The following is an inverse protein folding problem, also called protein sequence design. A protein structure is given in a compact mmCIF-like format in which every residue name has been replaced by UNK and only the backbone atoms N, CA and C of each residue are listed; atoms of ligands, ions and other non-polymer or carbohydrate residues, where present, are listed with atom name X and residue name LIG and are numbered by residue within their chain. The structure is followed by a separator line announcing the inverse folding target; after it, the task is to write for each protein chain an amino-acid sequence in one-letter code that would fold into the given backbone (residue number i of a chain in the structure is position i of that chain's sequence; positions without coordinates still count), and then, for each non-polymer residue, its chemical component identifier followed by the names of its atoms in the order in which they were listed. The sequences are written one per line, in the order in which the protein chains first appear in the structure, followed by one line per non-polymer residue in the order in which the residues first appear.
data_IF_314913426945
#
_entry.id   IF_314913426945
#
_cell.length_a   1.000
_cell.length_b   1.000
_cell.length_c   1.000
_cell.angle_alpha   90.00
_cell.angle_beta   90.00
_cell.angle_gamma   90.00
#
_symmetry.space_group_name_H-M   'P 1'
#
loop_
_entity.id
_entity.type
_entity.pdbx_description
1 polymer ?
#
# COMPACT_ATOMS: atom_id res chain seq x y z
N UNK A 1 -44.13 61.03 32.55
CA UNK A 1 -42.93 60.25 32.61
C UNK A 1 -42.53 58.96 33.68
N UNK A 2 -43.46 58.03 32.02
CA UNK A 2 -43.87 56.52 33.05
C UNK A 2 -43.16 55.37 31.79
N UNK A 3 -43.38 56.39 30.32
CA UNK A 3 -42.88 55.03 29.67
C UNK A 3 -41.49 54.94 29.25
N UNK A 4 -40.80 55.18 29.77
CA UNK A 4 -39.23 54.90 30.13
C UNK A 4 -38.99 53.70 30.51
N UNK A 5 -39.08 53.18 31.83
CA UNK A 5 -39.35 52.32 32.66
C UNK A 5 -40.00 51.07 32.51
N UNK A 6 -41.34 51.11 31.60
CA UNK A 6 -41.78 50.00 31.09
C UNK A 6 -40.70 49.28 29.98
N UNK A 7 -40.36 50.72 29.14
CA UNK A 7 -39.12 49.51 28.17
C UNK A 7 -38.21 49.27 28.73
N UNK A 8 -37.57 49.78 29.80
CA UNK A 8 -36.48 48.90 30.28
C UNK A 8 -36.09 47.92 31.00
N UNK A 9 -37.66 47.10 31.50
CA UNK A 9 -37.73 46.06 31.77
C UNK A 9 -38.32 45.14 30.93
N UNK A 10 -38.97 45.02 29.89
CA UNK A 10 -38.98 44.40 28.46
C UNK A 10 -37.59 44.27 28.01
N UNK A 11 -37.09 45.06 27.90
CA UNK A 11 -35.42 45.04 27.31
C UNK A 11 -34.64 43.89 28.69
N UNK A 12 -34.84 43.81 29.73
CA UNK A 12 -34.39 43.30 30.41
C UNK A 12 -34.64 41.38 30.62
N UNK A 13 -36.09 41.51 29.92
CA UNK A 13 -36.67 40.33 29.96
C UNK A 13 -36.38 39.66 28.83
N UNK A 14 -36.46 40.09 27.43
CA UNK A 14 -35.63 40.05 26.34
C UNK A 14 -34.44 38.85 26.41
N UNK A 15 -33.65 40.40 26.94
CA UNK A 15 -32.28 39.74 27.08
C UNK A 15 -32.05 38.50 27.95
N UNK A 16 -32.89 37.99 28.97
CA UNK A 16 -32.57 37.02 29.85
C UNK A 16 -33.41 35.74 29.43
N UNK A 17 -34.79 35.74 28.49
CA UNK A 17 -34.90 35.33 27.83
C UNK A 17 -34.14 34.30 26.58
N UNK A 18 -33.58 35.61 25.74
CA UNK A 18 -32.70 35.28 24.89
C UNK A 18 -31.77 34.34 25.10
N UNK A 19 -30.52 34.31 26.50
CA UNK A 19 -29.92 34.10 27.24
C UNK A 19 -30.49 32.41 27.74
N UNK A 20 -31.68 32.41 27.74
CA UNK A 20 -32.00 31.25 28.82
C UNK A 20 -32.38 30.05 27.38
N UNK A 21 -32.37 30.45 26.00
CA UNK A 21 -32.85 29.89 24.77
C UNK A 21 -31.46 29.33 24.40
N UNK A 22 -30.17 30.00 24.54
CA UNK A 22 -28.82 29.80 23.90
C UNK A 22 -28.77 28.57 24.86
N UNK A 23 -28.51 28.93 26.40
CA UNK A 23 -28.21 27.77 27.15
C UNK A 23 -29.11 26.37 26.63
N UNK A 24 -29.83 26.07 26.67
CA UNK A 24 -30.78 25.68 25.96
C UNK A 24 -30.78 24.84 24.78
N UNK A 25 -30.17 25.79 24.12
CA UNK A 25 -29.61 25.07 22.51
C UNK A 25 -28.27 24.27 22.69
N UNK A 26 -27.67 24.88 23.62
CA UNK A 26 -26.03 24.06 23.61
C UNK A 26 -26.42 23.19 24.43
N UNK A 27 -27.01 23.06 25.36
CA UNK A 27 -27.19 22.11 26.55
C UNK A 27 -28.05 20.40 25.59
N UNK A 28 -29.23 20.91 24.70
CA UNK A 28 -29.69 19.94 24.00
C UNK A 28 -28.79 19.31 23.17
N UNK A 29 -28.00 20.23 22.13
CA UNK A 29 -26.89 20.15 21.15
C UNK A 29 -25.70 18.92 21.89
N UNK A 30 -24.90 19.09 23.55
CA UNK A 30 -24.13 18.39 24.00
C UNK A 30 -25.02 17.10 24.28
N UNK A 31 -26.11 17.04 24.85
CA UNK A 31 -27.30 16.17 25.05
C UNK A 31 -26.86 15.16 24.17
N UNK A 32 -27.22 15.57 22.81
CA UNK A 32 -27.38 14.89 21.31
C UNK A 32 -26.16 14.07 21.30
N UNK A 33 -25.34 14.48 21.43
CA UNK A 33 -24.09 14.28 21.42
C UNK A 33 -23.59 13.22 22.10
N UNK A 34 -23.81 13.32 23.17
CA UNK A 34 -24.18 12.18 24.54
C UNK A 34 -24.80 10.81 24.32
N UNK A 35 -26.03 11.09 23.33
CA UNK A 35 -27.01 10.22 22.80
C UNK A 35 -26.27 8.65 22.04
N UNK A 36 -26.11 7.84 22.86
CA UNK A 36 -25.63 6.36 22.49
C UNK A 36 -25.59 5.95 20.89
N UNK A 37 -26.95 6.33 20.48
CA UNK A 37 -27.00 6.32 18.82
C UNK A 37 -25.95 6.80 17.83
N UNK A 38 -25.90 8.07 18.23
CA UNK A 38 -24.61 9.27 17.51
C UNK A 38 -23.09 8.44 18.09
N UNK A 39 -23.29 8.27 18.90
CA UNK A 39 -21.21 7.82 19.35
C UNK A 39 -21.35 6.47 18.50
N UNK A 40 -22.41 5.85 18.63
CA UNK A 40 -22.53 4.59 17.42
C UNK A 40 -22.57 4.91 16.10
N UNK A 41 -22.94 5.76 15.58
CA UNK A 41 -22.59 6.30 14.10
C UNK A 41 -21.27 7.28 13.79
N UNK A 42 -20.93 7.80 14.65
CA UNK A 42 -19.38 8.89 14.80
C UNK A 42 -17.84 7.62 14.82
N UNK A 43 -18.70 6.37 15.27
CA UNK A 43 -17.55 5.13 15.58
C UNK A 43 -17.76 5.05 14.15
N UNK A 44 -18.99 4.48 13.33
CA UNK A 44 -18.98 3.82 12.63
C UNK A 44 -18.43 4.43 11.23
N UNK A 45 -18.58 5.91 11.26
CA UNK A 45 -18.32 6.50 10.27
C UNK A 45 -16.50 6.65 10.20
N UNK A 46 -15.58 6.73 11.83
CA UNK A 46 -14.48 6.67 11.67
C UNK A 46 -13.75 5.36 11.23
N UNK A 47 -14.53 4.58 11.82
CA UNK A 47 -14.15 3.15 11.17
C UNK A 47 -14.34 2.70 9.97
N UNK A 48 -15.73 3.17 8.97
CA UNK A 48 -15.77 3.39 7.78
C UNK A 48 -14.67 4.14 7.04
N UNK A 49 -14.45 5.00 7.63
CA UNK A 49 -13.13 5.95 6.97
C UNK A 49 -12.09 5.32 6.53
N UNK A 50 -11.51 4.24 7.84
CA UNK A 50 -10.27 3.85 7.64
C UNK A 50 -10.18 2.69 7.08
N UNK A 51 -11.24 1.81 7.16
CA UNK A 51 -11.43 0.76 6.26
C UNK A 51 -11.29 1.14 4.73
N UNK A 52 -12.01 2.38 4.48
CA UNK A 52 -12.11 3.16 2.82
C UNK A 52 -10.57 3.46 2.20
N UNK A 53 -9.91 4.46 3.06
CA UNK A 53 -8.46 4.71 2.88
C UNK A 53 -7.30 3.17 2.73
N UNK A 54 -7.75 2.20 3.94
CA UNK A 54 -6.95 1.09 3.19
C UNK A 54 -7.59 0.27 2.52
N UNK A 55 -8.26 0.34 1.82
CA UNK A 55 -8.45 -0.28 0.23
C UNK A 55 -8.17 0.55 -0.81
N UNK A 56 -8.17 2.02 -0.67
CA UNK A 56 -8.18 2.91 -1.79
C UNK A 56 -6.59 3.10 -1.98
N UNK A 57 -5.45 2.82 -0.62
CA UNK A 57 -4.00 2.39 -0.47
C UNK A 57 -4.21 1.44 -1.15
N UNK A 58 -4.53 -0.08 -1.08
CA UNK A 58 -4.51 -1.22 -1.80
C UNK A 58 -4.92 -0.92 -3.33
N UNK A 59 -5.46 -0.25 -3.78
CA UNK A 59 -6.09 -0.21 -5.28
C UNK A 59 -5.11 0.29 -6.14
N UNK A 60 -4.23 1.79 -5.53
CA UNK A 60 -3.60 2.57 -6.12
C UNK A 60 -1.92 2.04 -5.99
N UNK A 61 -2.04 1.15 -5.44
CA UNK A 61 -0.80 -0.24 -5.12
C UNK A 61 -0.73 -0.79 -6.61
N UNK A 62 -1.71 -1.37 -6.65
CA UNK A 62 -2.32 -2.32 -7.91
C UNK A 62 -2.41 -1.82 -9.29
N UNK A 63 -2.19 -0.47 -9.73
CA UNK A 63 -2.51 -0.01 -11.28
C UNK A 63 -1.61 0.42 -11.99
N UNK A 64 -0.35 0.61 -11.51
CA UNK A 64 0.75 1.30 -12.67
C UNK A 64 2.67 0.42 -12.06
N UNK A 65 1.91 -0.81 -11.76
CA UNK A 65 3.22 -1.43 -11.14
C UNK A 65 3.56 -2.26 -13.14
N UNK A 66 4.08 -1.89 -14.07
CA UNK A 66 4.43 -2.53 -15.18
C UNK A 66 5.91 -2.87 -15.21
N UNK A 67 6.14 -4.27 -16.30
CA UNK A 67 7.34 -4.37 -16.67
C UNK A 67 7.59 -2.91 -18.17
N UNK A 68 9.00 -3.12 -18.14
CA UNK A 68 9.29 -2.18 -18.76
C UNK A 68 10.67 -2.26 -19.46
N UNK A 69 11.27 -2.61 -19.11
CA UNK A 69 12.55 -3.07 -19.51
C UNK A 69 13.18 -4.37 -19.44
N UNK A 70 13.91 -4.72 -20.27
CA UNK A 70 14.42 -6.15 -20.81
C UNK A 70 15.66 -6.43 -21.07
N UNK A 71 17.02 -6.93 -20.64
CA UNK A 71 18.00 -7.47 -21.44
C UNK A 71 17.96 -8.73 -21.46
N UNK A 72 18.13 -8.76 -23.05
CA UNK A 72 18.43 -10.31 -23.96
C UNK A 72 17.29 -11.07 -24.23
N UNK A 73 16.67 -11.61 -24.64
CA UNK A 73 15.77 -12.49 -25.24
C UNK A 73 14.30 -12.72 -24.69
N UNK A 74 14.16 -11.81 -23.56
CA UNK A 74 12.38 -12.03 -22.86
C UNK A 74 12.22 -10.49 -23.59
N UNK A 75 10.48 -11.24 -23.86
CA UNK A 75 9.35 -10.05 -24.40
C UNK A 75 8.71 -9.50 -23.36
N UNK A 76 8.04 -8.50 -23.18
CA UNK A 76 6.94 -7.92 -22.44
C UNK A 76 6.10 -7.60 -22.94
N UNK A 77 4.36 -8.89 -22.89
CA UNK A 77 3.65 -8.68 -23.21
C UNK A 77 2.47 -8.30 -22.33
N UNK A 78 1.13 -7.58 -22.85
CA UNK A 78 -0.10 -7.57 -22.63
C UNK A 78 0.07 -5.96 -21.93
N UNK A 79 0.66 -5.52 -22.47
CA UNK A 79 0.64 -3.60 -22.23
C UNK A 79 1.65 -4.07 -20.74
N UNK A 80 2.86 -4.32 -21.02
CA UNK A 80 3.36 -4.73 -19.51
C UNK A 80 3.40 -5.57 -18.34
N UNK A 81 2.16 -6.53 -18.54
CA UNK A 81 1.28 -7.39 -17.48
C UNK A 81 2.61 -8.55 -17.56
N UNK A 82 2.73 -8.98 -18.58
CA UNK A 82 3.16 -10.45 -19.18
C UNK A 82 4.83 -10.61 -19.33
N UNK A 83 5.47 -11.17 -19.10
CA UNK A 83 7.01 -11.29 -19.43
C UNK A 83 6.64 -12.84 -19.71
N UNK A 84 7.40 -12.64 -21.30
CA UNK A 84 7.71 -14.07 -21.62
C UNK A 84 8.79 -14.35 -22.13
N UNK A 85 9.73 -15.52 -22.07
CA UNK A 85 11.17 -15.79 -22.01
C UNK A 85 11.03 -17.23 -22.64
N UNK A 86 11.29 -17.15 -24.24
CA UNK A 86 11.81 -18.83 -25.16
C UNK A 86 12.92 -19.29 -25.13
N UNK A 87 13.34 -20.29 -24.94
CA UNK A 87 14.50 -20.75 -25.06
C UNK A 87 15.93 -20.80 -24.15
N UNK A 88 16.79 -21.44 -24.29
CA UNK A 88 17.80 -21.79 -23.16
C UNK A 88 18.44 -21.02 -22.45
N UNK A 89 19.15 -20.98 -21.49
CA UNK A 89 20.05 -21.15 -20.19
C UNK A 89 20.45 -19.41 -20.23
N UNK A 90 20.53 -18.70 -20.67
CA UNK A 90 21.18 -17.14 -20.65
C UNK A 90 19.93 -16.90 -19.34
N UNK A 91 20.65 -15.89 -18.50
CA UNK A 91 20.02 -15.26 -17.44
C UNK A 91 19.35 -14.29 -18.34
N UNK A 92 18.21 -13.67 -17.83
CA UNK A 92 17.59 -11.90 -18.34
C UNK A 92 17.41 -11.73 -17.16
N UNK A 93 17.40 -10.20 -17.53
CA UNK A 93 16.98 -9.24 -16.15
C UNK A 93 15.84 -8.79 -16.80
N UNK A 94 14.77 -8.41 -16.24
CA UNK A 94 13.68 -7.69 -16.50
C UNK A 94 13.30 -6.56 -15.04
N UNK A 95 12.99 -5.69 -16.04
CA UNK A 95 13.31 -3.89 -14.56
C UNK A 95 11.17 -3.43 -14.59
N UNK A 96 10.96 -3.46 -14.01
CA UNK A 96 9.41 -2.44 -13.59
C UNK A 96 9.89 -1.22 -13.89
N UNK A 97 8.35 -0.16 -14.54
CA UNK A 97 8.90 1.50 -15.02
C UNK A 97 9.12 2.25 -13.45
N UNK A 98 8.53 2.01 -12.60
CA UNK A 98 8.62 2.60 -11.43
C UNK A 98 9.82 2.39 -9.95
N UNK A 99 10.33 3.78 -9.65
CA UNK A 99 11.11 3.67 -8.72
C UNK A 99 10.85 3.89 -7.30
N UNK A 100 10.99 3.30 -6.36
CA UNK A 100 10.39 3.20 -5.15
C UNK A 100 11.34 3.92 -3.87
N UNK A 101 11.32 5.24 -3.36
CA UNK A 101 12.04 6.02 -3.07
C UNK A 101 11.43 6.11 -1.10
N UNK A 102 10.32 6.18 -1.10
CA UNK A 102 9.13 6.50 0.49
C UNK A 102 8.51 5.88 0.15
N UNK A 103 7.39 5.54 1.36
CA UNK A 103 6.34 4.62 1.32
C UNK A 103 5.71 3.52 1.50
N UNK A 104 5.01 2.85 1.34
CA UNK A 104 4.68 0.99 1.29
C UNK A 104 4.08 0.87 -0.32
N UNK A 105 5.01 -0.11 -0.57
CA UNK A 105 4.31 -0.97 -2.53
C UNK A 105 4.48 -2.24 -2.36
N UNK A 106 3.55 -2.75 -2.93
CA UNK A 106 3.03 -4.15 -3.23
C UNK A 106 3.07 -4.45 -4.73
N UNK A 107 3.62 -5.77 -4.42
CA UNK A 107 4.01 -6.24 -6.09
C UNK A 107 3.39 -7.81 -5.59
N UNK A 108 2.50 -7.91 -7.06
CA UNK A 108 1.93 -9.44 -7.16
C UNK A 108 2.21 -10.13 -8.29
N UNK A 109 2.93 -11.00 -8.39
CA UNK A 109 3.64 -11.88 -9.36
C UNK A 109 2.96 -12.90 -9.42
N UNK A 110 2.33 -13.49 -10.83
CA UNK A 110 1.22 -15.17 -10.74
C UNK A 110 2.28 -15.20 -11.81
N UNK A 111 2.94 -16.79 -11.58
CA UNK A 111 4.06 -17.98 -12.57
C UNK A 111 2.91 -18.12 -13.34
N UNK A 112 2.58 -18.30 -14.82
CA UNK A 112 1.82 -18.71 -15.35
C UNK A 112 2.29 -20.24 -16.10
N UNK A 113 4.01 -20.19 -16.25
CA UNK A 113 4.87 -21.02 -16.62
C UNK A 113 6.33 -21.44 -16.09
N UNK A 114 6.69 -22.42 -15.52
CA UNK A 114 7.96 -22.62 -14.79
C UNK A 114 8.85 -23.87 -15.45
N UNK A 115 9.52 -23.73 -16.49
CA UNK A 115 10.35 -24.55 -17.23
C UNK A 115 11.08 -25.78 -15.29
N UNK A 116 11.06 -26.60 -15.86
CA UNK A 116 11.41 -28.07 -14.98
C UNK A 116 13.02 -27.24 -14.07
N UNK A 117 13.79 -26.58 -14.81
CA UNK A 117 14.72 -26.03 -14.43
C UNK A 117 14.65 -24.59 -14.00
N UNK A 118 13.68 -23.89 -14.05
CA UNK A 118 13.50 -22.26 -14.26
C UNK A 118 14.39 -21.72 -13.13
N UNK A 119 15.12 -20.82 -12.98
CA UNK A 119 15.86 -20.40 -12.02
C UNK A 119 15.09 -18.59 -12.32
N UNK A 120 13.96 -18.66 -11.45
CA UNK A 120 13.67 -16.84 -11.25
C UNK A 120 13.89 -16.29 -10.13
N UNK A 121 14.43 -15.08 -10.32
CA UNK A 121 14.73 -14.25 -9.04
C UNK A 121 13.50 -13.03 -9.00
N UNK A 122 13.31 -12.88 -8.09
CA UNK A 122 12.72 -11.57 -7.70
C UNK A 122 13.23 -10.93 -6.39
N UNK A 123 13.28 -9.21 -7.03
CA UNK A 123 13.79 -8.75 -6.31
C UNK A 123 14.18 -6.97 -6.54
N UNK A 124 14.71 -6.48 -5.28
CA UNK A 124 14.80 -5.00 -5.95
C UNK A 124 16.28 -4.39 -6.37
N UNK A 125 16.60 -3.47 -6.81
CA UNK A 125 18.09 -3.30 -7.41
C UNK A 125 17.83 -1.61 -7.53
N UNK A 126 19.10 -1.22 -7.04
CA UNK A 126 19.42 0.53 -6.87
C UNK A 126 19.32 0.97 -8.63
N UNK A 127 18.52 1.69 -8.48
CA UNK A 127 18.37 2.48 -10.28
C UNK A 127 20.00 2.62 -10.24
N UNK A 128 20.86 2.56 -9.87
CA UNK A 128 22.35 2.94 -10.11
C UNK A 128 22.73 2.13 -10.92
N UNK A 129 22.61 0.78 -10.75
CA UNK A 129 22.94 -0.03 -11.40
C UNK A 129 22.70 -0.28 -13.21
N UNK A 130 23.28 -0.34 -13.70
CA UNK A 130 23.22 -0.67 -15.24
C UNK A 130 22.43 -1.84 -15.22
N UNK A 131 21.41 -2.22 -16.48
CA UNK A 131 20.81 -3.64 -16.72
C UNK A 131 21.72 -4.47 -17.18
N UNK A 132 22.02 -5.89 -16.48
CA UNK A 132 22.65 -6.71 -16.92
C UNK A 132 22.51 -8.46 -16.54
N UNK A 133 23.07 -8.95 -16.97
CA UNK A 133 22.51 -10.46 -17.08
C UNK A 133 22.78 -11.37 -15.47
N UNK A 134 23.90 -10.37 -14.68
CA UNK A 134 24.17 -11.16 -13.54
C UNK A 134 23.74 -9.69 -12.51
N UNK A 135 22.47 -9.30 -12.92
CA UNK A 135 22.02 -7.99 -11.67
C UNK A 135 21.62 -8.64 -10.37
N UNK A 136 21.48 -9.78 -9.96
CA UNK A 136 21.37 -9.95 -8.97
C UNK A 136 22.45 -10.75 -7.42
N UNK A 137 23.58 -10.55 -8.63
CA UNK A 137 24.63 -10.56 -7.73
C UNK A 137 25.29 -9.00 -7.58
N UNK A 138 24.65 -8.26 -8.17
CA UNK A 138 24.93 -6.66 -7.41
C UNK A 138 25.11 -6.23 -5.92
N UNK A 139 26.02 -5.62 -5.45
CA UNK A 139 25.90 -4.90 -4.19
C UNK A 139 24.58 -4.14 -3.66
N UNK A 140 23.92 -3.94 -4.67
CA UNK A 140 22.80 -2.76 -4.44
C UNK A 140 21.17 -4.59 -4.56
N UNK A 141 21.67 -5.64 -5.01
CA UNK A 141 20.51 -6.56 -5.23
C UNK A 141 19.84 -6.75 -3.80
N UNK A 142 19.03 -7.07 -3.59
CA UNK A 142 17.98 -7.99 -2.83
C UNK A 142 16.92 -8.78 -2.93
N UNK A 143 16.62 -9.91 -2.77
CA UNK A 143 15.64 -10.65 -3.49
C UNK A 143 15.19 -11.95 -2.80
N UNK A 144 14.50 -12.84 -3.88
CA UNK A 144 14.22 -14.38 -3.49
C UNK A 144 14.45 -15.27 -4.74
N UNK A 145 14.88 -16.35 -4.62
CA UNK A 145 15.11 -17.03 -5.32
C UNK A 145 14.06 -18.11 -5.22
N UNK A 146 13.63 -19.11 -6.36
CA UNK A 146 12.45 -20.61 -6.64
C UNK A 146 13.82 -21.65 -5.61
N UNK A 147 14.85 -21.73 -4.91
CA UNK A 147 15.32 -22.38 -4.81
C UNK A 147 15.77 -22.16 -3.43
N UNK A 148 15.15 -21.77 -2.75
CA UNK A 148 15.14 -21.56 -1.03
C UNK A 148 16.53 -20.32 -1.01
N UNK A 149 16.70 -19.70 -1.56
CA UNK A 149 18.03 -18.90 -1.60
C UNK A 149 17.41 -17.49 -1.79
N UNK A 150 18.14 -16.35 -0.28
CA UNK A 150 17.64 -14.84 -0.69
C UNK A 150 19.11 -14.44 -0.76
N UNK A 151 18.58 -13.00 -1.90
CA UNK A 151 20.17 -12.44 -1.90
C UNK A 151 20.28 -11.36 -1.08
N UNK A 152 20.73 -10.11 -0.49
CA UNK A 152 21.41 -9.93 0.48
C UNK A 152 22.23 -8.82 -0.04
N UNK A 153 21.95 -7.58 -0.87
CA UNK A 153 23.11 -7.22 -1.30
C UNK A 153 24.14 -7.86 -2.12
N UNK A 154 23.51 -8.99 -3.13
CA UNK A 154 24.34 -9.77 -4.00
C UNK A 154 24.84 -10.93 -3.50
N UNK A 155 24.78 -10.77 -1.76
CA UNK A 155 25.44 -12.37 -1.56
C UNK A 155 24.31 -13.32 -1.11
N UNK A 156 24.92 -14.68 -1.36
CA UNK A 156 23.42 -16.06 -0.90
C UNK A 156 23.37 -15.58 0.36
N UNK A 157 22.23 -15.75 0.77
CA UNK A 157 22.14 -15.75 2.46
C UNK A 157 21.20 -17.35 2.31
N UNK A 158 20.77 -18.71 2.92
CA UNK A 158 20.28 -19.24 3.55
C UNK A 158 19.05 -18.80 4.06
N UNK A 159 17.85 -19.34 3.22
CA UNK A 159 16.44 -19.08 3.53
C UNK A 159 16.18 -20.34 4.60
N UNK A 160 15.66 -19.68 5.80
CA UNK A 160 15.23 -20.76 6.75
C UNK A 160 14.14 -21.70 6.18
N UNK A 161 13.08 -20.68 5.45
CA UNK A 161 12.07 -21.05 4.93
C UNK A 161 11.80 -21.37 4.03
N UNK A 162 11.37 -23.29 3.92
CA UNK A 162 11.59 -23.49 2.28
C UNK A 162 10.66 -23.14 1.30
N UNK A 163 10.66 -22.43 0.28
CA UNK A 163 9.65 -21.40 -0.20
C UNK A 163 9.92 -22.34 -1.78
N UNK A 164 9.25 -23.01 -2.33
CA UNK A 164 9.04 -23.86 -3.18
C UNK A 164 7.93 -22.87 -4.36
N UNK A 165 8.72 -22.70 -5.52
CA UNK A 165 7.64 -21.68 -6.13
C UNK A 165 7.52 -22.69 -7.56
N UNK A 166 6.33 -22.76 -7.56
CA UNK A 166 5.45 -23.46 -8.92
C UNK A 166 4.60 -22.94 -9.47
N UNK A 167 4.26 -23.60 -10.64
CA UNK A 167 3.46 -23.05 -11.56
C UNK A 167 1.51 -22.88 -11.16
N UNK A 168 1.33 -21.30 -11.37
CA UNK A 168 0.28 -21.01 -10.76
C UNK A 168 0.15 -20.73 -9.30
N UNK A 169 0.95 -20.43 -8.63
CA UNK A 169 1.48 -19.52 -7.47
C UNK A 169 1.11 -18.00 -7.96
N UNK A 170 0.94 -17.60 -6.53
CA UNK A 170 0.88 -15.83 -7.15
C UNK A 170 1.89 -15.19 -5.42
N UNK A 171 3.03 -14.71 -6.34
CA UNK A 171 3.95 -14.41 -4.97
C UNK A 171 3.82 -12.83 -4.98
N UNK A 172 3.61 -12.33 -3.68
CA UNK A 172 3.71 -10.73 -3.02
C UNK A 172 4.48 -10.32 -2.34
N UNK A 173 5.32 -9.24 -3.18
CA UNK A 173 6.44 -8.47 -2.12
C UNK A 173 5.75 -7.17 -1.53
N UNK A 174 6.30 -6.80 -0.32
CA UNK A 174 6.42 -5.82 0.38
C UNK A 174 7.26 -5.18 0.54
N UNK A 175 7.63 -3.90 -0.01
CA UNK A 175 8.69 -2.94 0.39
C UNK A 175 7.75 -2.01 1.27
N UNK A 176 8.98 -1.49 1.92
CA UNK A 176 8.69 -0.34 3.27
C UNK A 176 9.90 0.60 3.00
N UNK A 177 9.82 1.61 2.02
CA UNK A 177 11.26 2.20 2.04
C UNK A 177 11.24 2.85 3.30
N UNK A 178 10.46 3.37 4.22
CA UNK A 178 10.61 4.36 5.29
C UNK A 178 11.07 3.59 6.44
N UNK A 179 10.87 2.34 6.59
CA UNK A 179 11.32 1.58 7.70
C UNK A 179 12.25 0.63 7.02
N UNK A 180 12.99 0.86 5.84
CA UNK A 180 13.95 -0.02 4.85
C UNK A 180 13.38 -1.88 5.56
N UNK A 181 12.56 -1.90 4.71
CA UNK A 181 11.84 -3.71 4.59
C UNK A 181 11.77 -3.70 3.82
N UNK A 182 12.11 -5.42 3.16
CA UNK A 182 11.20 -5.63 2.05
C UNK A 182 11.00 -7.48 2.66
N UNK A 183 9.92 -7.77 2.56
CA UNK A 183 9.58 -9.37 2.67
C UNK A 183 8.81 -9.62 1.37
N UNK A 184 8.52 -10.99 1.23
CA UNK A 184 7.62 -12.02 0.40
C UNK A 184 6.42 -12.71 1.09
N UNK A 185 5.30 -12.19 0.91
CA UNK A 185 4.19 -13.93 0.84
C UNK A 185 3.88 -14.75 0.11
N UNK A 186 4.13 -15.70 -0.29
CA UNK A 186 3.43 -16.64 -0.70
C UNK A 186 1.82 -17.23 -0.71
N UNK A 187 1.35 -17.06 -1.89
CA UNK A 187 -0.23 -17.42 -1.31
C UNK A 187 -0.18 -18.76 -2.84
N UNK A 188 -0.17 -19.99 -1.90
CA UNK A 188 -0.72 -21.37 -3.19
C UNK A 188 -2.10 -21.57 -2.97
#
# INVERSE_FOLDING_TARGET
MFCINELGKQLEEIEATRDLIQQTIIQRTENRKQHTLLKKIDQLEQESIVKIRQVTEEVDMATSDLFERTCDNAQIQENGCLVVKDGLSSHTEIRGKNEYNTGRHKFSFRIEQLASSGWIFFGIISKSESTNLDSYDSSSSYGWLNQNQMYVGGEDEECQENIEIIENDTITFFIDCDQKRFYCKMIG
#
